data_IF_422673318569
#
_entry.id   IF_422673318569
#
_cell.length_a   1.000
_cell.length_b   1.000
_cell.length_c   1.000
_cell.angle_alpha   90.00
_cell.angle_beta   90.00
_cell.angle_gamma   90.00
#
_symmetry.space_group_name_H-M   'P 1'
#
loop_
_entity.id
_entity.type
_entity.pdbx_description
1 polymer ?
#
# COMPACT_ATOMS: atom_id res chain seq x y z
N UNK A 1 4.90 9.10 -4.86
CA UNK A 1 4.24 9.09 -3.81
C UNK A 1 2.54 9.25 -3.93
N UNK A 2 1.89 8.63 -4.19
CA UNK A 2 0.83 8.04 -4.53
C UNK A 2 -0.33 8.79 -3.08
N UNK A 3 -1.48 9.16 -3.48
CA UNK A 3 -2.45 9.74 -2.64
C UNK A 3 -4.06 8.89 -2.72
N UNK A 4 -4.17 8.63 -2.16
CA UNK A 4 -5.39 7.91 -1.92
C UNK A 4 -6.57 8.57 -1.51
N UNK A 5 -7.50 9.01 -1.31
CA UNK A 5 -8.86 9.22 -0.57
C UNK A 5 -9.50 7.98 -0.62
N UNK A 6 -9.74 8.04 0.49
CA UNK A 6 -10.88 6.79 1.02
C UNK A 6 -11.50 7.26 1.71
N UNK A 7 -13.07 6.91 1.63
CA UNK A 7 -14.19 7.19 2.23
C UNK A 7 -14.54 5.59 3.08
N UNK A 8 -14.78 5.84 4.59
CA UNK A 8 -14.58 4.74 4.81
C UNK A 8 -15.68 5.27 6.05
N UNK A 9 -16.31 4.26 6.83
CA UNK A 9 -17.41 4.55 8.30
C UNK A 9 -16.41 3.87 9.27
N UNK A 10 -16.10 4.93 9.98
CA UNK A 10 -15.48 4.89 11.29
C UNK A 10 -15.69 3.86 12.19
N UNK A 11 -15.12 3.39 13.22
CA UNK A 11 -15.92 2.41 14.76
C UNK A 11 -17.21 3.41 15.90
N UNK A 12 -17.33 4.72 15.31
CA UNK A 12 -18.84 5.06 16.20
C UNK A 12 -19.72 5.49 14.67
N UNK A 13 -19.35 4.68 13.91
CA UNK A 13 -20.58 4.73 12.79
C UNK A 13 -20.85 6.36 11.71
N UNK A 14 -19.65 6.82 12.29
CA UNK A 14 -19.56 8.33 11.41
C UNK A 14 -18.16 8.04 9.68
N UNK A 15 -19.42 8.40 8.62
CA UNK A 15 -18.51 8.51 7.60
C UNK A 15 -17.30 9.54 7.71
N UNK A 16 -16.00 8.87 7.17
CA UNK A 16 -15.11 9.90 7.36
C UNK A 16 -14.79 9.80 5.46
N UNK A 17 -13.66 10.77 5.35
CA UNK A 17 -13.35 11.05 3.83
C UNK A 17 -11.79 11.77 4.18
N UNK A 18 -10.74 10.93 4.14
CA UNK A 18 -9.82 11.34 4.66
C UNK A 18 -8.47 10.82 3.18
N UNK A 19 -7.01 11.98 3.28
CA UNK A 19 -6.61 11.55 2.25
C UNK A 19 -5.26 10.54 3.07
N UNK A 20 -5.41 9.42 2.07
CA UNK A 20 -3.77 8.60 2.86
C UNK A 20 -2.60 8.53 1.67
N UNK A 21 -1.17 8.77 2.10
CA UNK A 21 -0.07 8.91 1.42
C UNK A 21 0.47 7.61 1.65
N UNK A 22 1.36 7.21 0.19
CA UNK A 22 2.10 6.03 0.36
C UNK A 22 3.55 6.38 -0.98
N UNK A 23 4.43 5.51 -0.43
CA UNK A 23 5.56 5.83 -1.11
C UNK A 23 6.78 5.15 -0.86
N UNK A 24 7.68 4.66 -1.54
CA UNK A 24 8.72 3.75 -1.07
C UNK A 24 9.28 4.64 -2.01
N UNK A 25 10.76 4.71 -1.09
CA UNK A 25 12.08 5.26 -1.72
C UNK A 25 12.74 4.32 -2.59
N UNK A 26 13.28 5.24 -3.83
CA UNK A 26 14.40 4.64 -4.73
C UNK A 26 14.93 3.28 -4.52
N UNK A 27 15.48 2.96 -2.84
CA UNK A 27 16.18 2.09 -1.88
C UNK A 27 15.24 1.08 -2.09
N UNK A 28 14.34 1.86 -1.40
CA UNK A 28 13.25 0.38 -0.90
C UNK A 28 12.40 -0.62 -2.31
N UNK A 29 12.05 -0.05 -3.38
CA UNK A 29 11.83 -0.06 -4.60
C UNK A 29 12.63 -1.10 -5.14
N UNK A 30 13.78 -0.65 -5.37
CA UNK A 30 14.90 -1.09 -5.68
C UNK A 30 14.94 -2.64 -5.14
N UNK A 31 15.01 -2.50 -3.58
CA UNK A 31 15.59 -3.81 -2.78
C UNK A 31 14.62 -4.68 -3.04
N UNK A 32 13.24 -4.21 -2.88
CA UNK A 32 11.78 -5.11 -3.48
C UNK A 32 12.08 -5.55 -4.92
N UNK A 33 12.22 -5.28 -5.82
CA UNK A 33 12.82 -6.00 -6.73
C UNK A 33 13.69 -6.58 -6.83
N UNK A 34 14.97 -6.64 -6.33
CA UNK A 34 15.66 -7.24 -6.34
C UNK A 34 15.53 -8.58 -5.78
N UNK A 35 14.95 -8.44 -4.45
CA UNK A 35 14.51 -9.79 -3.02
C UNK A 35 13.24 -10.47 -4.10
N UNK A 36 12.64 -10.16 -4.90
CA UNK A 36 11.51 -10.87 -5.61
C UNK A 36 12.23 -11.70 -6.83
N UNK A 37 12.18 -13.05 -6.98
CA UNK A 37 12.23 -13.48 -8.55
C UNK A 37 11.32 -13.73 -9.40
N UNK A 38 12.26 -12.72 -10.36
CA UNK A 38 11.11 -12.24 -11.37
C UNK A 38 10.63 -11.19 -11.02
N UNK A 39 11.06 -10.25 -9.84
CA UNK A 39 10.53 -8.73 -9.49
C UNK A 39 9.03 -8.67 -9.50
N UNK A 40 8.93 -7.64 -8.67
CA UNK A 40 8.18 -7.33 -7.50
C UNK A 40 6.76 -7.19 -8.39
N UNK A 41 6.53 -6.75 -9.47
CA UNK A 41 5.41 -6.24 -10.52
C UNK A 41 4.91 -8.04 -10.86
N UNK A 42 5.38 -8.66 -11.50
CA UNK A 42 4.93 -10.10 -12.09
C UNK A 42 5.04 -10.71 -10.86
N UNK A 43 5.75 -10.99 -9.89
CA UNK A 43 4.99 -11.62 -8.61
C UNK A 43 3.19 -11.10 -8.11
N UNK A 44 3.30 -10.00 -8.11
CA UNK A 44 1.86 -9.82 -8.04
C UNK A 44 0.92 -10.06 -8.88
N UNK A 45 1.12 -9.60 -10.50
CA UNK A 45 0.55 -10.52 -11.32
C UNK A 45 0.47 -11.87 -11.11
N UNK A 46 1.54 -12.53 -10.64
CA UNK A 46 1.46 -14.31 -10.64
C UNK A 46 0.54 -14.26 -9.16
N UNK A 47 0.38 -13.97 -8.71
CA UNK A 47 0.18 -13.94 -6.81
C UNK A 47 -1.46 -14.00 -7.31
N UNK A 48 -2.03 -12.72 -7.71
CA UNK A 48 -3.60 -12.67 -8.30
C UNK A 48 -4.20 -13.62 -9.34
N UNK A 49 -3.06 -13.81 -10.07
CA UNK A 49 -4.38 -14.79 -10.75
C UNK A 49 -4.19 -16.25 -10.39
N UNK A 50 -3.22 -17.03 -9.42
CA UNK A 50 -3.21 -17.81 -9.22
C UNK A 50 -4.07 -17.88 -8.36
N UNK A 51 -4.90 -16.83 -7.37
CA UNK A 51 -5.80 -16.35 -6.71
C UNK A 51 -5.27 -17.34 -5.12
N UNK A 52 -3.93 -17.08 -5.08
CA UNK A 52 -3.54 -17.51 -4.03
C UNK A 52 -3.26 -16.41 -2.72
N UNK A 53 -4.90 -16.71 -2.06
CA UNK A 53 -5.20 -16.27 -1.06
C UNK A 53 -3.99 -16.24 -0.24
N UNK A 54 -3.87 -17.04 0.63
CA UNK A 54 -2.16 -16.33 1.79
C UNK A 54 -1.22 -15.63 1.47
N UNK A 55 -0.49 -15.73 -0.17
CA UNK A 55 0.47 -15.06 -0.58
C UNK A 55 -0.27 -13.54 -1.44
N UNK A 56 -1.25 -13.75 -1.48
CA UNK A 56 -1.74 -12.16 -1.76
C UNK A 56 -2.06 -11.31 -0.34
N UNK A 57 -2.67 -11.74 0.92
CA UNK A 57 -2.71 -11.66 1.70
C UNK A 57 -1.24 -10.78 2.36
N UNK A 58 -0.44 -11.93 2.65
CA UNK A 58 1.18 -11.94 2.73
C UNK A 58 1.50 -10.24 2.37
N UNK A 59 1.58 -10.49 0.64
CA UNK A 59 2.42 -9.91 -0.09
C UNK A 59 1.90 -7.42 0.06
N UNK A 60 0.55 -7.77 -0.11
CA UNK A 60 -0.30 -6.58 0.00
C UNK A 60 0.16 -6.02 1.28
N UNK A 61 -0.40 -6.29 1.96
CA UNK A 61 0.09 -5.81 3.63
C UNK A 61 1.72 -5.65 4.21
N UNK A 62 2.63 -6.33 3.25
CA UNK A 62 3.55 -5.82 3.45
C UNK A 62 3.78 -4.96 2.74
N UNK A 63 3.78 -4.64 1.37
CA UNK A 63 3.47 -3.44 0.65
C UNK A 63 3.09 -2.28 1.04
N UNK A 64 1.78 -2.39 1.49
CA UNK A 64 1.03 -1.32 1.98
C UNK A 64 1.61 -0.74 2.97
N UNK A 65 1.79 -1.33 4.38
CA UNK A 65 2.43 -0.71 5.40
C UNK A 65 4.31 -0.44 5.17
N UNK A 66 4.50 -0.90 4.14
CA UNK A 66 6.36 0.08 4.17
C UNK A 66 5.98 0.87 3.06
N UNK A 67 5.21 1.31 2.24
CA UNK A 67 5.07 2.27 1.34
C UNK A 67 3.91 3.32 2.34
N UNK A 68 3.09 2.97 3.50
CA UNK A 68 2.64 3.90 4.33
C UNK A 68 3.38 4.88 4.94
N UNK A 69 2.89 6.08 5.04
CA UNK A 69 3.57 7.18 5.85
C UNK A 69 3.13 8.58 5.74
N UNK A 70 3.40 9.46 6.70
CA UNK A 70 2.35 10.50 6.46
C UNK A 70 3.82 11.94 6.01
N UNK A 71 3.28 12.98 5.27
CA UNK A 71 4.14 14.29 4.58
C UNK A 71 4.55 15.09 6.03
N UNK A 72 6.18 15.52 6.21
CA UNK A 72 5.99 16.47 6.98
C UNK A 72 5.78 17.36 6.77
N UNK A 73 4.85 18.84 7.71
CA UNK A 73 4.53 19.95 7.84
C UNK A 73 5.43 20.94 6.22
N UNK A 74 6.65 20.76 6.51
CA UNK A 74 8.08 21.48 6.01
C UNK A 74 7.76 20.66 4.24
N UNK A 75 7.25 19.54 4.40
CA UNK A 75 7.39 18.51 2.87
C UNK A 75 8.50 17.95 2.26
N UNK A 76 9.89 18.14 3.48
CA UNK A 76 11.20 17.65 3.61
C UNK A 76 10.99 16.05 3.32
N UNK A 77 10.13 15.98 4.58
CA UNK A 77 10.13 14.08 4.93
C UNK A 77 8.89 13.35 4.22
N UNK A 78 9.08 12.37 3.90
CA UNK A 78 8.09 11.25 3.91
C UNK A 78 8.65 10.22 5.49
N UNK A 79 7.23 10.91 6.52
CA UNK A 79 7.88 10.30 7.78
C UNK A 79 7.41 8.55 7.72
N UNK A 80 8.02 7.52 7.48
CA UNK A 80 7.50 6.24 7.92
C UNK A 80 7.70 5.60 9.51
N UNK A 81 6.87 5.45 9.91
CA UNK A 81 7.12 4.13 11.39
C UNK A 81 6.25 2.86 11.38
N UNK A 82 6.83 2.07 12.48
CA UNK A 82 5.83 1.30 12.95
C UNK A 82 4.47 1.61 13.25
N UNK A 83 4.51 2.78 14.22
CA UNK A 83 3.81 3.14 15.10
C UNK A 83 2.76 3.97 13.66
N UNK A 84 2.79 4.67 12.79
CA UNK A 84 2.34 5.25 11.63
C UNK A 84 1.28 4.13 11.21
N UNK A 85 2.34 3.11 10.53
CA UNK A 85 1.81 1.98 9.52
C UNK A 85 0.72 0.51 10.67
N UNK A 86 0.84 1.09 11.50
CA UNK A 86 0.47 0.03 12.44
C UNK A 86 -1.06 0.76 12.56
N UNK A 87 -1.03 2.01 13.49
CA UNK A 87 -2.10 3.02 13.60
C UNK A 87 -2.73 3.04 12.15
N UNK A 88 -2.74 2.94 11.26
CA UNK A 88 -3.65 3.20 9.83
C UNK A 88 -3.84 1.35 9.58
N UNK A 89 -3.49 0.57 10.15
CA UNK A 89 -3.80 -1.30 9.95
C UNK A 89 -4.82 -1.54 10.52
N UNK A 90 -5.03 -0.57 11.13
CA UNK A 90 -6.18 -1.19 12.90
C UNK A 90 -7.52 0.14 12.52
N UNK A 91 -7.64 0.28 10.78
CA UNK A 91 -8.46 1.51 10.30
C UNK A 91 -9.20 1.08 9.36
N UNK A 92 -10.47 1.40 8.90
CA UNK A 92 -11.50 0.84 8.42
C UNK A 92 -10.75 1.34 6.66
N UNK A 93 -10.05 2.63 7.11
CA UNK A 93 -9.45 2.65 5.64
C UNK A 93 -8.36 1.73 5.00
N UNK A 94 -8.23 1.13 6.34
CA UNK A 94 -6.93 -0.09 5.69
C UNK A 94 -7.79 -1.40 5.08
N UNK A 95 -8.63 -1.52 5.71
CA UNK A 95 -9.77 -2.39 5.26
C UNK A 95 -10.41 -2.60 4.30
N UNK A 96 -10.47 -0.96 3.62
CA UNK A 96 -11.15 -1.02 2.06
C UNK A 96 -10.00 -0.92 1.53
N UNK A 97 -9.24 -0.54 1.56
CA UNK A 97 -7.91 -0.39 0.48
C UNK A 97 -7.79 -2.04 0.46
N UNK A 98 -7.13 -2.58 1.39
CA UNK A 98 -6.69 -4.60 1.18
C UNK A 98 -7.52 -5.06 0.86
N UNK A 99 -9.06 -4.55 1.02
CA UNK A 99 -9.84 -5.57 -0.22
C UNK A 99 -9.72 -5.24 -1.63
N UNK A 100 -9.67 -3.56 -1.86
CA UNK A 100 -9.76 -3.37 -3.63
C UNK A 100 -8.48 -4.42 -3.85
N UNK A 101 -6.90 -4.10 -3.14
CA UNK A 101 -6.00 -4.51 -3.88
C UNK A 101 -6.41 -6.33 -3.82
N UNK A 102 -6.46 -6.87 -3.00
CA UNK A 102 -6.82 -8.34 -3.38
C UNK A 102 -7.57 -8.37 -3.78
N UNK A 103 -8.56 -8.13 -4.77
CA UNK A 103 -9.54 -8.84 -5.83
C UNK A 103 -9.95 -7.85 -6.76
N UNK A 104 -9.01 -6.65 -6.78
CA UNK A 104 -8.92 -6.54 -8.27
C UNK A 104 -7.30 -6.15 -8.57
N UNK A 105 -6.48 -7.21 -9.35
CA UNK A 105 -5.38 -6.95 -9.95
C UNK A 105 -4.96 -5.80 -10.48
N UNK A 106 -6.05 -5.22 -11.66
CA UNK A 106 -5.98 -3.67 -12.05
C UNK A 106 -5.66 -2.70 -10.91
N UNK A 107 -6.20 -2.41 -10.10
CA UNK A 107 -6.09 -1.86 -8.87
C UNK A 107 -4.62 -2.28 -8.15
N UNK A 108 -4.25 -3.27 -7.99
CA UNK A 108 -3.12 -3.70 -7.40
C UNK A 108 -1.96 -2.91 -8.09
N UNK A 109 -2.00 -3.20 -9.54
CA UNK A 109 -1.05 -2.81 -10.28
C UNK A 109 -0.59 -1.16 -10.50
N UNK A 110 -1.95 -0.68 -10.59
CA UNK A 110 -2.24 0.71 -10.26
C UNK A 110 -1.34 1.36 -9.14
N UNK A 111 -1.74 0.99 -8.00
CA UNK A 111 -1.14 1.16 -6.52
C UNK A 111 0.38 0.82 -6.58
N UNK A 112 0.99 -0.08 -6.88
CA UNK A 112 2.28 -0.51 -6.79
C UNK A 112 2.73 0.19 -8.12
N UNK A 113 2.58 0.53 -9.11
CA UNK A 113 3.14 1.64 -10.20
C UNK A 113 3.29 2.93 -9.60
N UNK A 114 2.06 3.40 -8.48
CA UNK A 114 1.79 4.76 -7.86
C UNK A 114 3.03 5.02 -6.91
N UNK A 115 3.26 3.62 -5.87
CA UNK A 115 4.06 4.20 -4.64
C UNK A 115 5.45 3.66 -4.84
N UNK A 116 5.79 3.45 -6.19
CA UNK A 116 7.49 3.14 -6.61
C UNK A 116 7.37 4.92 -7.48
N UNK A 117 8.61 5.26 -7.12
CA UNK A 117 9.29 6.38 -7.84
C UNK A 117 9.38 6.38 -9.02
N UNK A 118 8.72 6.94 -9.89
CA UNK A 118 8.94 7.21 -11.89
C UNK A 118 10.46 7.37 -11.67
N UNK A 119 11.44 6.44 -12.35
CA UNK A 119 12.44 6.16 -12.68
C UNK A 119 13.12 7.58 -13.42
#
# INVERSE_FOLDING_TARGET
MLKKTITYMDYNGSERTEDFYFNLSKAEAMEMEMSTTGGLTETIRRIVSANDTPAIIKIFKEIILKAYGEKSPDGKRFVKSEELSKAFSETEAYSQLFMELATDADAAAKFVNGIVPAT
#
